data_IF_141372497522
#
_entry.id   IF_141372497522
#
_cell.length_a   1.000
_cell.length_b   1.000
_cell.length_c   1.000
_cell.angle_alpha   90.00
_cell.angle_beta   90.00
_cell.angle_gamma   90.00
#
_symmetry.space_group_name_H-M   'P 1'
#
loop_
_entity.id
_entity.type
_entity.pdbx_description
1 polymer ?
#
# COMPACT_ATOMS: atom_id res chain seq x y z
N UNK A 1 17.11 -29.91 0.06
CA UNK A 1 15.51 -29.06 0.52
C UNK A 1 15.51 -28.08 0.29
N UNK A 2 14.82 -26.75 -0.61
CA UNK A 2 14.57 -25.56 -0.71
C UNK A 2 14.27 -24.84 0.83
N UNK A 3 14.75 -23.99 1.16
CA UNK A 3 14.34 -23.28 2.29
C UNK A 3 13.36 -21.97 1.27
N UNK A 4 12.17 -22.03 1.48
CA UNK A 4 11.93 -21.10 0.56
C UNK A 4 11.63 -20.01 1.46
N UNK A 5 12.33 -19.02 1.43
CA UNK A 5 12.74 -17.35 1.82
C UNK A 5 11.43 -17.61 2.24
N UNK A 6 11.29 -17.52 3.41
CA UNK A 6 9.88 -16.88 4.02
C UNK A 6 9.83 -15.46 4.20
N UNK A 7 9.06 -14.56 3.15
CA UNK A 7 8.41 -13.52 3.59
C UNK A 7 7.93 -12.71 4.58
N UNK A 8 8.29 -11.81 5.21
CA UNK A 8 7.91 -11.30 6.69
C UNK A 8 6.85 -10.14 5.86
N UNK A 9 5.91 -9.79 6.51
CA UNK A 9 5.73 -8.29 6.32
C UNK A 9 6.53 -7.38 7.68
N UNK A 10 7.02 -6.37 7.27
CA UNK A 10 7.85 -5.23 8.48
C UNK A 10 7.12 -5.28 9.79
N UNK A 11 5.60 -5.59 10.09
CA UNK A 11 5.10 -5.30 11.41
C UNK A 11 4.59 -6.80 11.59
N UNK A 12 5.42 -8.01 11.05
CA UNK A 12 4.60 -9.56 11.76
C UNK A 12 5.70 -9.51 12.76
N UNK A 13 6.00 -8.79 13.93
CA UNK A 13 6.78 -9.21 15.25
C UNK A 13 6.81 -10.48 15.92
N UNK A 14 5.59 -10.59 16.61
CA UNK A 14 5.11 -11.95 16.32
C UNK A 14 5.67 -13.22 16.14
N UNK A 15 5.74 -13.15 14.55
CA UNK A 15 5.80 -14.15 13.63
C UNK A 15 7.47 -14.08 13.05
N UNK A 16 8.11 -13.41 13.32
CA UNK A 16 9.45 -13.44 13.56
C UNK A 16 10.18 -13.32 15.08
N UNK A 17 9.63 -13.56 16.26
CA UNK A 17 9.73 -13.43 17.39
C UNK A 17 9.69 -15.68 17.43
N UNK A 18 8.43 -15.97 17.06
CA UNK A 18 8.26 -17.19 16.37
C UNK A 18 9.56 -18.05 16.16
N UNK A 19 9.58 -17.84 14.65
CA UNK A 19 10.46 -18.10 13.54
C UNK A 19 12.02 -18.24 14.02
N UNK A 20 12.67 -16.68 14.75
CA UNK A 20 14.29 -17.16 14.98
C UNK A 20 14.21 -17.10 16.69
N UNK A 21 13.05 -17.22 17.35
CA UNK A 21 13.09 -17.73 18.71
C UNK A 21 13.66 -16.25 19.95
N UNK A 22 13.10 -15.21 19.39
CA UNK A 22 13.24 -14.25 19.94
C UNK A 22 12.29 -13.33 20.43
N UNK A 23 13.21 -12.59 21.96
CA UNK A 23 12.40 -12.07 22.76
C UNK A 23 11.67 -10.74 21.94
N UNK A 24 10.25 -10.81 21.65
CA UNK A 24 9.85 -9.44 21.29
C UNK A 24 10.42 -8.03 21.99
N UNK A 25 11.29 -8.02 23.01
CA UNK A 25 11.86 -6.95 23.84
C UNK A 25 12.63 -6.77 23.53
N UNK A 26 13.67 -7.47 22.84
CA UNK A 26 14.99 -6.97 22.32
C UNK A 26 14.81 -6.72 20.52
N UNK A 27 13.79 -6.66 20.23
CA UNK A 27 13.64 -5.98 18.40
C UNK A 27 13.92 -5.29 18.48
N UNK A 28 14.22 -4.50 18.18
CA UNK A 28 14.78 -2.75 17.63
C UNK A 28 13.58 -2.83 16.07
N UNK A 29 12.28 -2.38 16.23
CA UNK A 29 11.93 -2.14 15.00
C UNK A 29 11.76 -1.34 13.75
N UNK A 30 12.56 -1.52 12.47
CA UNK A 30 12.88 -0.14 11.38
C UNK A 30 11.84 -1.25 10.22
N UNK A 31 11.14 -2.32 10.19
CA UNK A 31 10.04 -2.59 9.38
C UNK A 31 9.13 -1.78 9.12
N UNK A 32 8.21 -0.91 9.66
CA UNK A 32 6.94 0.23 9.76
C UNK A 32 7.35 1.48 10.21
N UNK A 33 6.55 2.17 9.18
CA UNK A 33 6.71 3.61 9.53
C UNK A 33 5.52 4.01 10.65
N UNK A 34 5.94 3.51 11.67
CA UNK A 34 4.96 3.57 12.74
C UNK A 34 5.66 5.06 13.53
N UNK A 35 4.79 6.32 13.89
CA UNK A 35 5.64 7.40 14.79
C UNK A 35 5.63 6.69 15.98
N UNK A 36 6.83 6.47 16.71
CA UNK A 36 7.53 6.25 17.72
C UNK A 36 7.12 6.43 18.90
N UNK A 37 6.67 8.13 18.70
CA UNK A 37 5.95 8.82 19.81
C UNK A 37 4.48 8.70 19.97
N UNK A 38 3.83 7.63 19.49
CA UNK A 38 2.51 7.68 19.38
C UNK A 38 1.12 8.50 18.87
N UNK A 39 0.61 8.42 19.21
CA UNK A 39 -0.49 9.54 19.20
C UNK A 39 -0.41 10.93 20.10
N UNK A 40 -0.04 11.81 19.17
CA UNK A 40 -0.58 13.49 20.56
C UNK A 40 -1.47 13.36 21.28
N UNK A 41 -1.31 14.38 22.71
CA UNK A 41 -2.52 13.96 23.29
C UNK A 41 -3.70 14.50 22.88
N UNK A 42 -3.90 15.71 22.36
CA UNK A 42 -4.76 16.39 21.63
C UNK A 42 -5.54 15.49 20.93
N UNK A 43 -4.66 14.70 20.05
CA UNK A 43 -5.95 13.35 19.57
C UNK A 43 -6.05 12.41 20.12
N UNK A 44 -5.58 11.84 21.06
CA UNK A 44 -6.11 11.19 22.41
C UNK A 44 -7.30 11.78 23.09
N UNK A 45 -7.09 13.12 23.16
CA UNK A 45 -8.48 13.57 24.31
C UNK A 45 -9.67 13.59 22.91
N UNK A 46 -9.45 14.09 22.01
CA UNK A 46 -10.20 14.06 20.72
C UNK A 46 -10.95 12.70 20.18
N UNK A 47 -10.29 11.71 20.41
CA UNK A 47 -10.68 10.64 20.40
C UNK A 47 -11.81 10.18 21.40
N UNK A 48 -11.21 10.20 22.90
CA UNK A 48 -11.95 9.93 24.19
C UNK A 48 -13.10 11.42 24.04
N UNK A 49 -13.53 12.27 24.18
CA UNK A 49 -14.34 12.48 23.74
C UNK A 49 -16.20 12.57 22.52
N UNK A 50 -15.21 11.77 21.99
CA UNK A 50 -16.08 11.21 20.32
C UNK A 50 -16.51 9.49 20.65
N UNK A 51 -15.94 9.14 21.30
CA UNK A 51 -16.55 7.52 21.78
C UNK A 51 -18.02 7.11 21.40
N UNK A 52 -19.05 8.10 21.68
CA UNK A 52 -20.23 8.11 21.61
C UNK A 52 -20.72 7.39 19.86
N UNK A 53 -19.56 7.98 18.98
CA UNK A 53 -19.79 7.95 17.68
C UNK A 53 -20.01 6.54 17.12
N UNK A 54 -19.28 5.50 17.97
CA UNK A 54 -19.33 4.16 17.77
C UNK A 54 -20.69 3.79 17.80
N UNK A 55 -21.61 4.08 18.64
CA UNK A 55 -22.97 3.38 18.76
C UNK A 55 -24.21 3.84 17.55
N UNK A 56 -23.76 4.82 16.44
CA UNK A 56 -24.16 5.04 15.30
C UNK A 56 -23.48 4.53 13.85
N UNK A 57 -24.39 4.59 13.07
CA UNK A 57 -24.31 3.94 11.73
C UNK A 57 -23.08 5.07 11.31
N UNK A 58 -21.88 4.88 10.38
CA UNK A 58 -20.95 6.12 9.72
C UNK A 58 -21.91 6.54 8.58
N UNK A 59 -21.54 7.58 8.29
CA UNK A 59 -21.49 8.13 6.99
C UNK A 59 -21.04 7.42 6.06
N UNK A 60 -21.99 7.01 4.91
CA UNK A 60 -21.63 6.24 3.74
C UNK A 60 -21.25 6.62 2.52
N UNK A 61 -21.47 7.89 2.52
CA UNK A 61 -20.66 8.90 1.52
C UNK A 61 -19.43 9.44 1.92
N UNK A 62 -19.39 9.31 3.21
CA UNK A 62 -17.76 10.15 3.82
C UNK A 62 -17.96 11.80 3.90
N UNK A 63 -19.33 12.17 3.71
CA UNK A 63 -19.62 13.55 3.01
C UNK A 63 -18.37 14.38 3.86
N UNK A 64 -18.38 14.75 4.99
CA UNK A 64 -17.99 15.31 6.11
C UNK A 64 -16.55 15.33 6.39
N UNK A 65 -15.95 14.08 6.08
CA UNK A 65 -14.52 13.64 5.52
C UNK A 65 -14.28 13.82 4.91
N UNK A 66 -14.76 13.41 3.45
CA UNK A 66 -14.46 14.50 2.14
C UNK A 66 -14.21 15.82 1.92
N UNK A 67 -15.34 16.53 2.61
CA UNK A 67 -14.98 17.60 2.46
C UNK A 67 -13.89 18.87 3.46
N UNK A 68 -13.38 18.55 4.38
CA UNK A 68 -12.69 18.53 5.09
C UNK A 68 -11.10 18.04 4.45
N UNK A 69 -11.45 17.45 3.60
CA UNK A 69 -9.73 16.50 3.31
C UNK A 69 -9.67 17.52 1.72
N UNK A 70 -10.94 17.98 0.79
CA UNK A 70 -10.68 19.01 0.34
C UNK A 70 -10.72 20.32 0.44
N UNK A 71 -10.90 21.22 1.44
CA UNK A 71 -10.28 21.91 2.37
C UNK A 71 -8.65 22.01 2.29
N UNK A 72 -8.07 20.76 2.80
CA UNK A 72 -6.66 20.57 3.45
C UNK A 72 -6.12 20.78 2.38
N UNK A 73 -6.28 19.51 1.32
CA UNK A 73 -5.37 19.49 -0.08
C UNK A 73 -5.98 20.12 -1.22
N UNK A 74 -6.91 21.41 -1.22
CA UNK A 74 -7.34 22.22 -2.61
C UNK A 74 -7.59 21.45 -3.04
N UNK A 75 -8.32 20.39 -3.36
CA UNK A 75 -8.77 19.43 -4.62
C UNK A 75 -10.58 19.43 -4.16
N UNK A 76 -11.63 19.40 -4.89
CA UNK A 76 -12.78 19.04 -5.06
C UNK A 76 -13.24 17.73 -4.73
N UNK A 77 -14.07 17.43 -3.71
CA UNK A 77 -14.77 16.41 -3.11
C UNK A 77 -14.80 15.67 -3.48
N UNK A 78 -15.66 15.98 -4.80
CA UNK A 78 -15.75 14.76 -5.71
C UNK A 78 -14.88 13.86 -6.44
N UNK A 79 -13.68 14.86 -6.16
CA UNK A 79 -12.01 13.41 -6.93
C UNK A 79 -11.32 12.71 -5.72
N UNK A 80 -12.07 13.00 -4.16
CA UNK A 80 -11.80 12.68 -3.42
C UNK A 80 -12.63 10.98 -3.00
N UNK A 81 -11.41 9.77 -2.39
CA UNK A 81 -11.80 8.74 -2.07
C UNK A 81 -11.40 8.34 -1.18
N UNK A 82 -11.88 8.68 0.49
CA UNK A 82 -11.46 7.96 1.84
C UNK A 82 -11.07 6.31 1.74
N UNK A 83 -10.15 5.73 2.32
CA UNK A 83 -10.03 4.04 2.27
C UNK A 83 -9.30 4.30 3.60
N UNK A 84 -9.33 3.01 4.75
CA UNK A 84 -8.78 2.10 5.73
C UNK A 84 -7.11 1.97 5.04
N UNK A 85 -6.71 2.99 4.51
CA UNK A 85 -4.79 2.98 4.10
C UNK A 85 -4.82 3.56 2.92
N UNK A 86 -3.73 2.88 2.32
CA UNK A 86 -3.18 2.80 1.02
C UNK A 86 -3.74 1.07 0.23
N UNK A 87 -3.83 0.16 1.41
CA UNK A 87 -3.98 -0.70 0.71
C UNK A 87 -5.41 -1.20 0.16
N UNK A 88 -6.45 -0.81 1.52
CA UNK A 88 -7.72 -0.44 0.96
C UNK A 88 -8.07 -0.08 -0.51
N UNK A 89 -7.52 1.37 -0.68
CA UNK A 89 -7.75 1.95 -2.17
C UNK A 89 -6.86 1.01 -3.42
N UNK A 90 -5.38 0.55 -3.26
CA UNK A 90 -4.45 -0.30 -3.49
C UNK A 90 -6.20 -1.49 -4.45
N UNK A 91 -6.07 -2.05 -4.02
CA UNK A 91 -7.55 -2.98 -3.72
C UNK A 91 -8.84 -2.60 -4.49
N UNK A 92 -9.35 -1.58 -4.49
CA UNK A 92 -10.50 -1.02 -4.84
C UNK A 92 -9.77 -0.43 -6.12
N UNK A 93 -8.93 -0.28 -6.92
CA UNK A 93 -8.18 0.15 -8.14
C UNK A 93 -8.25 -1.01 -8.52
N UNK A 94 -7.64 -1.83 -8.55
CA UNK A 94 -7.05 -3.51 -9.17
C UNK A 94 -8.06 -3.60 -9.30
N UNK A 95 -9.37 -3.89 -8.50
CA UNK A 95 -10.82 -4.56 -8.82
C UNK A 95 -11.38 -3.54 -9.90
N UNK A 96 -11.25 -2.11 -9.77
CA UNK A 96 -12.04 -1.30 -10.84
C UNK A 96 -11.67 -1.57 -11.91
N UNK A 97 -9.99 -1.90 -12.50
CA UNK A 97 -9.59 -2.10 -13.35
C UNK A 97 -9.39 -3.46 -14.10
N UNK A 98 -9.51 -4.50 -12.76
CA UNK A 98 -9.69 -5.73 -13.25
C UNK A 98 -8.47 -6.16 -14.54
N UNK A 99 -7.76 -6.09 -14.15
CA UNK A 99 -6.09 -5.85 -15.14
C UNK A 99 -5.53 -7.30 -15.12
N UNK A 100 -5.68 -8.40 -16.53
CA UNK A 100 -4.94 -9.35 -16.85
C UNK A 100 -3.72 -9.63 -16.90
N UNK A 101 -3.24 -9.05 -17.57
CA UNK A 101 -1.55 -8.76 -17.22
C UNK A 101 -1.35 -7.54 -16.71
N UNK A 102 -0.21 -7.41 -15.42
CA UNK A 102 0.42 -6.28 -14.51
C UNK A 102 1.78 -6.44 -14.58
N UNK A 103 2.53 -5.13 -14.99
CA UNK A 103 3.91 -4.80 -14.57
C UNK A 103 3.95 -3.96 -13.69
N UNK A 104 4.63 -4.61 -12.72
CA UNK A 104 5.18 -4.51 -11.38
C UNK A 104 6.77 -3.74 -11.46
N UNK A 105 7.47 -2.43 -11.29
CA UNK A 105 8.07 -2.31 -10.91
C UNK A 105 8.70 -2.18 -9.35
N UNK A 106 9.68 -3.27 -9.49
CA UNK A 106 10.45 -3.83 -7.95
C UNK A 106 12.18 -2.58 -8.13
N UNK A 107 12.25 -2.74 -6.89
CA UNK A 107 11.57 -3.43 -5.72
C UNK A 107 10.86 -2.26 -5.12
N UNK A 108 9.73 -2.71 -4.49
CA UNK A 108 8.33 -1.92 -4.33
C UNK A 108 7.42 -2.64 -3.29
N UNK A 109 6.36 -1.39 -3.12
CA UNK A 109 5.32 -2.12 -1.89
C UNK A 109 4.68 -3.29 -2.11
N UNK A 110 4.92 -4.63 -0.96
CA UNK A 110 4.56 -5.99 -1.68
C UNK A 110 3.13 -5.86 -1.57
N UNK A 111 2.40 -5.05 -1.14
CA UNK A 111 0.74 -4.92 -1.32
C UNK A 111 0.18 -4.82 -2.68
N UNK A 112 0.94 -4.55 -3.68
CA UNK A 112 0.30 -4.15 -5.03
C UNK A 112 0.71 -5.77 -5.48
N UNK A 113 1.44 -6.60 -5.66
CA UNK A 113 1.73 -8.24 -5.81
C UNK A 113 0.89 -8.83 -5.63
N UNK A 114 0.40 -8.65 -3.88
CA UNK A 114 -0.48 -9.00 -2.61
C UNK A 114 -2.18 -8.87 -3.53
N UNK A 115 -2.27 -7.64 -3.71
CA UNK A 115 -3.69 -7.57 -4.40
C UNK A 115 -4.26 -7.82 -5.08
N UNK A 116 -3.25 -7.54 -6.38
CA UNK A 116 -3.22 -8.33 -7.84
C UNK A 116 -3.38 -10.06 -7.98
N UNK A 117 -2.86 -11.37 -7.07
CA UNK A 117 -2.74 -12.02 -6.91
C UNK A 117 -4.44 -12.66 -6.38
N UNK A 118 -4.66 -11.93 -5.69
CA UNK A 118 -6.56 -12.04 -5.61
C UNK A 118 -7.56 -11.81 -6.59
N UNK A 119 -7.08 -10.90 -7.39
CA UNK A 119 -7.73 -10.76 -9.04
C UNK A 119 -7.55 -11.09 -9.82
N UNK A 120 -6.28 -12.51 -9.62
CA UNK A 120 -5.81 -13.26 -10.83
C UNK A 120 -5.44 -12.81 -11.79
N UNK A 121 -4.79 -11.43 -11.99
CA UNK A 121 -3.77 -10.86 -12.93
C UNK A 121 -2.08 -11.65 -13.09
N UNK A 122 -1.92 -12.31 -14.10
CA UNK A 122 -0.70 -12.32 -14.54
C UNK A 122 0.22 -11.12 -14.19
N UNK A 123 0.91 -11.46 -13.47
CA UNK A 123 2.30 -10.74 -12.95
C UNK A 123 3.52 -10.44 -13.39
N UNK A 124 4.43 -10.07 -13.92
CA UNK A 124 5.38 -9.40 -14.31
C UNK A 124 5.92 -8.38 -13.37
N UNK A 125 7.59 -8.65 -13.52
CA UNK A 125 8.50 -7.99 -12.56
C UNK A 125 9.35 -7.02 -13.29
N UNK A 126 9.13 -5.25 -13.62
CA UNK A 126 10.64 -4.55 -14.28
C UNK A 126 11.52 -4.39 -12.85
N UNK A 127 12.65 -4.91 -12.81
CA UNK A 127 13.69 -4.95 -11.66
C UNK A 127 14.30 -4.12 -12.05
N UNK A 128 14.15 -2.36 -11.10
CA UNK A 128 15.34 -1.98 -11.21
C UNK A 128 16.87 -2.13 -10.06
N UNK A 129 17.74 -1.94 -10.96
CA UNK A 129 19.00 -2.42 -10.26
C UNK A 129 19.71 -1.54 -9.56
N UNK A 130 20.52 -2.33 -8.47
CA UNK A 130 21.27 -1.42 -7.32
C UNK A 130 22.28 -1.13 -8.23
N UNK A 131 23.29 -1.11 -8.98
CA UNK A 131 24.36 -0.78 -9.89
C UNK A 131 24.06 0.35 -10.68
N UNK A 132 22.83 0.70 -10.84
CA UNK A 132 21.93 1.88 -11.67
C UNK A 132 21.25 2.68 -10.26
N UNK A 133 21.92 2.75 -8.90
CA UNK A 133 21.09 3.57 -7.90
C UNK A 133 19.50 3.19 -8.07
N UNK A 134 18.92 2.46 -8.43
CA UNK A 134 17.66 2.21 -8.76
C UNK A 134 16.92 3.19 -9.66
N UNK A 135 17.47 3.66 -10.60
CA UNK A 135 17.11 4.65 -10.98
C UNK A 135 16.34 3.98 -12.54
N UNK A 136 15.17 4.32 -13.14
CA UNK A 136 14.17 4.04 -13.74
C UNK A 136 14.70 4.62 -15.27
N UNK A 137 15.29 3.43 -15.79
CA UNK A 137 15.86 3.86 -17.18
C UNK A 137 14.41 3.81 -18.22
N UNK A 138 13.88 4.52 -18.14
CA UNK A 138 12.74 4.99 -19.66
C UNK A 138 12.48 4.23 -20.65
N UNK A 139 13.69 4.70 -21.58
CA UNK A 139 13.87 3.97 -22.59
C UNK A 139 14.27 2.20 -22.51
N UNK A 140 14.43 1.58 -21.78
CA UNK A 140 14.39 0.39 -21.77
C UNK A 140 13.07 -0.28 -21.16
N UNK A 141 12.79 0.39 -20.37
CA UNK A 141 10.95 0.19 -19.70
C UNK A 141 10.00 0.27 -20.96
N UNK A 142 10.14 1.40 -21.77
CA UNK A 142 9.16 1.51 -23.07
C UNK A 142 9.52 0.23 -23.79
N UNK A 143 10.80 -0.41 -24.43
CA UNK A 143 10.95 -1.46 -25.05
C UNK A 143 10.50 -2.34 -24.36
N UNK A 144 10.49 -2.54 -23.51
CA UNK A 144 10.61 -3.93 -22.24
C UNK A 144 8.49 -3.97 -22.68
N UNK A 145 7.18 -2.74 -22.53
CA UNK A 145 6.63 -2.58 -22.71
C UNK A 145 5.91 -2.91 -24.16
N UNK A 146 6.36 -2.52 -25.93
CA UNK A 146 6.76 -2.65 -26.90
C UNK A 146 6.29 -4.07 -27.37
N UNK A 147 7.58 -4.41 -26.73
CA UNK A 147 7.96 -5.83 -26.76
C UNK A 147 7.09 -6.74 -26.29
N UNK A 148 6.37 -6.61 -25.12
CA UNK A 148 5.51 -7.48 -24.45
C UNK A 148 3.66 -7.20 -24.51
N UNK A 149 3.41 -5.97 -24.32
CA UNK A 149 2.34 -5.24 -24.53
C UNK A 149 2.02 -4.63 -25.45
N UNK A 150 0.78 -4.86 -26.56
CA UNK A 150 0.49 -4.23 -27.40
C UNK A 150 -0.32 -3.06 -26.97
N UNK A 151 0.82 -1.76 -26.52
CA UNK A 151 -0.38 -0.83 -26.56
C UNK A 151 -0.87 0.09 -27.47
N UNK A 152 -2.41 0.38 -26.96
CA UNK A 152 -2.98 1.01 -28.18
C UNK A 152 -1.79 2.37 -28.93
N UNK A 153 -2.28 2.47 -30.19
CA UNK A 153 -1.59 3.31 -30.74
C UNK A 153 -1.48 5.31 -30.33
N UNK A 154 -2.55 5.69 -29.42
CA UNK A 154 -2.66 6.29 -28.64
C UNK A 154 -2.29 7.15 -27.16
N UNK A 155 -1.57 6.29 -27.34
CA UNK A 155 -0.67 7.01 -25.82
C UNK A 155 0.58 8.02 -25.81
#
# INVERSE_FOLDING_TARGET
MSTAKMVFHGSDIEKICEVYHLNPKDIVKFGANVNPLGLSENVKEQLAGRLDILSSYPDRDYTALRNTISEYCSVPSEFILPGNGSSELIALLIQERNPKHTLILGPTYSEYSRELSFSGSTQEYYHLREEDNFVLNIDDLCQTLQGKYRLPDHL
#
